data_IF_384563890635
#
_entry.id   IF_384563890635
#
_cell.length_a   1.000
_cell.length_b   1.000
_cell.length_c   1.000
_cell.angle_alpha   90.00
_cell.angle_beta   90.00
_cell.angle_gamma   90.00
#
_symmetry.space_group_name_H-M   'P 1'
#
loop_
_entity.id
_entity.type
_entity.pdbx_description
1 polymer ?
#
# COMPACT_ATOMS: atom_id res chain seq x y z
N UNK A 1 4.06 -6.61 -15.25
CA UNK A 1 3.84 -5.43 -14.49
C UNK A 1 4.45 -4.86 -13.64
N UNK A 2 4.75 -4.08 -13.03
CA UNK A 2 5.69 -3.83 -11.60
C UNK A 2 5.14 -2.96 -10.56
N UNK A 3 5.26 -3.63 -9.53
CA UNK A 3 4.82 -2.41 -8.30
C UNK A 3 5.80 -2.50 -7.15
N UNK A 4 5.41 -0.75 -6.71
CA UNK A 4 6.47 -0.70 -5.63
C UNK A 4 5.77 -0.22 -4.68
N UNK A 5 5.81 -1.12 -3.21
CA UNK A 5 5.40 -1.21 -2.07
C UNK A 5 6.23 -0.65 -1.12
N UNK A 6 5.48 0.47 -0.36
CA UNK A 6 6.29 1.26 0.46
C UNK A 6 5.36 0.69 2.18
N UNK A 7 6.34 0.48 2.43
CA UNK A 7 6.21 -0.44 3.84
C UNK A 7 6.37 -1.75 4.18
N UNK A 8 7.54 -2.12 4.70
CA UNK A 8 7.11 -3.55 4.87
C UNK A 8 6.81 -4.30 5.95
N UNK A 9 5.81 -4.28 6.41
CA UNK A 9 4.52 -4.78 7.30
C UNK A 9 3.45 -6.09 6.79
N UNK A 10 3.25 -6.51 7.81
CA UNK A 10 2.43 -7.97 7.65
C UNK A 10 1.13 -7.51 6.17
N UNK A 11 0.85 -6.55 6.14
CA UNK A 11 -0.32 -6.68 5.11
C UNK A 11 0.39 -6.41 3.60
N UNK A 12 1.81 -6.12 3.66
CA UNK A 12 2.68 -6.30 2.17
C UNK A 12 2.93 -7.36 1.93
N UNK A 13 3.28 -8.33 3.08
CA UNK A 13 3.57 -9.29 3.07
C UNK A 13 2.23 -10.44 2.08
N UNK A 14 1.31 -10.56 2.98
CA UNK A 14 -0.19 -10.77 3.02
C UNK A 14 -0.55 -11.05 1.42
N UNK A 15 -0.39 -9.16 0.42
CA UNK A 15 -0.41 -8.75 -0.91
C UNK A 15 0.27 -9.85 -1.31
N UNK A 16 1.73 -9.59 -1.48
CA UNK A 16 3.08 -9.90 -1.68
C UNK A 16 2.50 -11.73 -2.05
N UNK A 17 2.35 -12.04 -1.38
CA UNK A 17 1.64 -13.61 -1.32
C UNK A 17 0.48 -13.98 -2.12
N UNK A 18 -0.61 -13.01 -1.86
CA UNK A 18 -1.67 -12.88 -2.90
C UNK A 18 -1.87 -12.61 -4.40
N UNK A 19 -0.99 -11.88 -4.62
CA UNK A 19 -0.96 -11.23 -5.77
C UNK A 19 -0.38 -11.84 -7.34
N UNK A 20 -0.62 -12.26 -8.27
CA UNK A 20 -0.04 -12.89 -9.26
C UNK A 20 1.27 -12.81 -9.76
N UNK A 21 2.11 -14.28 -10.02
CA UNK A 21 3.43 -14.23 -10.65
C UNK A 21 3.90 -13.21 -11.74
N UNK A 22 3.15 -12.98 -12.65
CA UNK A 22 2.75 -11.86 -13.42
C UNK A 22 3.29 -10.00 -12.44
N UNK A 23 3.51 -10.10 -11.67
CA UNK A 23 3.77 -9.22 -10.84
C UNK A 23 5.63 -8.89 -10.57
N UNK A 24 6.28 -8.17 -10.92
CA UNK A 24 7.48 -8.15 -10.48
C UNK A 24 7.48 -6.80 -9.01
N UNK A 25 7.87 -7.05 -7.97
CA UNK A 25 7.86 -6.22 -6.29
C UNK A 25 9.09 -5.55 -5.85
N UNK A 26 9.18 -4.36 -6.19
CA UNK A 26 9.80 -3.66 -5.11
C UNK A 26 9.07 -3.27 -3.70
N UNK A 27 10.11 -3.59 -2.52
CA UNK A 27 9.05 -2.91 -1.03
C UNK A 27 10.31 -2.06 -0.63
N UNK A 28 10.18 -1.27 -0.48
CA UNK A 28 11.19 0.04 0.37
C UNK A 28 10.25 0.16 2.01
N UNK A 29 11.12 0.43 2.78
CA UNK A 29 11.30 0.20 4.34
C UNK A 29 12.36 1.22 4.88
N UNK A 30 12.17 2.69 5.36
CA UNK A 30 13.42 2.65 6.24
C UNK A 30 14.32 2.22 7.37
N UNK A 31 12.94 0.93 7.92
CA UNK A 31 13.93 0.19 8.60
C UNK A 31 14.33 -1.24 8.27
N UNK A 32 16.12 -1.06 8.28
CA UNK A 32 16.75 -2.36 7.71
C UNK A 32 16.31 -3.41 8.20
N UNK A 33 16.08 -3.75 9.78
CA UNK A 33 15.62 -4.92 10.44
C UNK A 33 14.35 -5.07 9.65
N UNK A 34 13.65 -4.57 9.96
CA UNK A 34 12.12 -5.52 9.17
C UNK A 34 12.30 -5.37 7.67
N UNK A 35 13.13 -5.21 6.75
CA UNK A 35 13.27 -5.53 5.29
C UNK A 35 14.45 -7.12 5.72
N UNK A 36 15.25 -6.78 6.38
CA UNK A 36 15.84 -7.99 6.26
C UNK A 36 15.49 -9.24 6.88
N UNK A 37 13.70 -8.95 8.43
CA UNK A 37 13.00 -10.37 8.48
C UNK A 37 11.77 -10.03 7.73
N UNK A 38 11.67 -9.63 6.20
CA UNK A 38 10.39 -9.63 5.76
C UNK A 38 10.47 -10.68 4.48
N UNK A 39 10.24 -11.91 4.59
CA UNK A 39 10.07 -13.32 4.15
C UNK A 39 8.84 -13.25 3.16
N UNK A 40 8.92 -13.65 1.65
CA UNK A 40 7.58 -13.89 1.09
C UNK A 40 7.57 -15.30 0.45
N UNK A 41 6.57 -16.13 -0.35
CA UNK A 41 6.55 -17.16 -0.63
C UNK A 41 7.28 -16.58 -1.97
N UNK A 42 7.94 -15.79 -2.38
CA UNK A 42 8.19 -15.17 -4.18
C UNK A 42 9.22 -14.11 -3.88
N UNK A 43 10.24 -14.03 -4.88
CA UNK A 43 11.26 -13.22 -5.21
C UNK A 43 10.82 -11.56 -5.13
N UNK A 44 11.57 -10.88 -4.37
CA UNK A 44 11.15 -9.64 -4.24
C UNK A 44 12.71 -8.84 -4.10
N UNK A 45 12.29 -7.35 -4.87
CA UNK A 45 13.34 -6.72 -4.00
C UNK A 45 13.45 -5.74 -3.17
N UNK A 46 14.32 -5.98 -2.35
CA UNK A 46 14.08 -4.58 -1.05
C UNK A 46 14.83 -3.76 -1.34
N UNK A 47 14.68 -2.51 -0.54
CA UNK A 47 15.38 -1.05 -0.71
C UNK A 47 15.26 -0.69 0.74
N UNK A 48 16.19 -0.50 1.21
CA UNK A 48 16.22 0.87 2.54
C UNK A 48 16.23 1.72 2.02
N UNK A 49 15.32 2.75 2.25
CA UNK A 49 15.67 4.15 2.13
C UNK A 49 14.37 4.74 2.77
N UNK A 50 14.80 6.21 2.39
CA UNK A 50 13.71 7.02 3.04
C UNK A 50 12.57 7.10 1.34
N UNK A 51 11.46 6.60 1.39
CA UNK A 51 10.33 6.48 0.00
C UNK A 51 9.93 7.85 -0.13
N UNK A 52 10.30 9.09 0.52
CA UNK A 52 10.07 10.45 0.17
C UNK A 52 10.73 11.21 -1.01
N UNK A 53 11.54 9.88 -0.69
CA UNK A 53 13.24 10.68 -1.82
C UNK A 53 13.12 10.23 -3.61
N UNK A 54 13.15 11.17 -4.25
CA UNK A 54 13.18 10.70 -5.58
C UNK A 54 14.04 9.76 -5.89
N UNK A 55 15.45 9.76 -5.84
CA UNK A 55 16.56 8.94 -5.83
C UNK A 55 16.11 7.44 -5.26
N UNK A 56 15.98 7.32 -4.07
CA UNK A 56 15.16 6.01 -3.33
C UNK A 56 14.26 4.99 -4.54
N UNK A 57 12.79 5.66 -4.73
CA UNK A 57 12.27 5.48 -5.47
C UNK A 57 12.55 5.55 -6.67
N UNK A 58 13.59 5.87 -7.65
CA UNK A 58 14.07 5.45 -8.67
C UNK A 58 15.27 4.72 -8.43
N UNK A 59 15.60 4.24 -7.57
CA UNK A 59 16.61 2.56 -7.40
C UNK A 59 15.63 1.70 -7.65
N UNK A 60 14.29 1.84 -6.83
CA UNK A 60 13.09 1.08 -6.67
C UNK A 60 12.49 0.95 -8.24
N UNK A 61 12.78 1.62 -9.11
CA UNK A 61 12.49 1.28 -10.57
C UNK A 61 11.17 1.93 -10.63
N UNK A 62 10.95 3.46 -9.98
CA UNK A 62 9.92 4.50 -10.36
C UNK A 62 9.50 4.53 -11.85
N UNK A 63 10.39 4.39 -12.77
CA UNK A 63 9.99 4.78 -14.31
C UNK A 63 9.22 3.70 -15.06
N UNK A 64 10.07 2.57 -14.81
CA UNK A 64 9.44 1.55 -15.44
C UNK A 64 8.62 1.00 -14.36
N UNK A 65 7.69 1.64 -13.47
CA UNK A 65 6.98 0.61 -12.45
C UNK A 65 5.29 1.05 -13.36
N UNK A 66 4.48 0.14 -12.60
CA UNK A 66 2.94 0.06 -13.39
C UNK A 66 2.18 1.20 -11.94
N UNK A 67 2.64 0.78 -10.97
CA UNK A 67 1.37 0.73 -9.76
C UNK A 67 2.35 0.90 -8.46
N UNK A 68 2.13 2.00 -7.40
CA UNK A 68 2.21 2.07 -6.27
C UNK A 68 1.62 1.92 -5.15
N UNK A 69 2.09 1.39 -4.34
CA UNK A 69 1.10 1.05 -2.88
C UNK A 69 1.63 1.94 -1.94
N UNK A 70 0.89 2.39 -0.78
CA UNK A 70 1.86 2.74 0.49
C UNK A 70 1.07 2.49 1.15
N UNK A 71 2.14 1.71 2.51
CA UNK A 71 1.10 1.31 3.11
C UNK A 71 1.82 1.49 4.77
N UNK A 72 2.59 2.25 4.78
CA UNK A 72 3.53 3.30 6.06
C UNK A 72 2.05 3.60 7.20
N UNK A 73 2.20 3.88 8.17
CA UNK A 73 1.48 4.38 9.17
C UNK A 73 1.42 5.47 9.02
N UNK A 74 2.06 6.51 8.95
CA UNK A 74 2.48 8.02 8.37
C UNK A 74 1.65 8.42 7.25
N UNK A 75 0.67 9.03 7.76
CA UNK A 75 -0.29 9.57 5.96
C UNK A 75 0.72 10.63 5.29
N UNK A 76 1.39 11.44 5.62
CA UNK A 76 2.15 12.70 5.03
C UNK A 76 3.52 11.95 4.63
N UNK A 77 3.98 10.89 4.87
CA UNK A 77 4.85 9.90 3.89
C UNK A 77 4.17 9.44 2.85
N UNK A 78 2.99 8.64 2.88
CA UNK A 78 2.12 7.77 1.80
C UNK A 78 1.99 9.19 0.72
N UNK A 79 1.39 10.10 0.97
CA UNK A 79 0.95 11.22 0.18
C UNK A 79 2.18 11.66 -0.33
N UNK A 80 3.00 11.96 -0.08
CA UNK A 80 4.10 12.66 -0.32
C UNK A 80 4.82 11.85 -1.46
N UNK A 81 4.72 10.47 -1.30
CA UNK A 81 4.99 9.09 -2.31
C UNK A 81 4.56 9.59 -3.22
N UNK A 82 2.83 8.87 -3.41
CA UNK A 82 1.79 8.51 -4.24
C UNK A 82 2.19 10.14 -4.91
N UNK A 83 2.72 11.39 -4.76
CA UNK A 83 2.66 12.60 -5.24
C UNK A 83 3.71 12.55 -6.31
N UNK A 84 4.93 12.47 -5.64
CA UNK A 84 6.01 11.99 -6.37
C UNK A 84 6.06 11.02 -7.77
N UNK A 85 5.17 9.80 -7.16
CA UNK A 85 4.68 9.13 -8.56
C UNK A 85 3.52 9.56 -9.36
N UNK A 86 2.99 10.52 -9.21
CA UNK A 86 1.91 10.76 -9.95
C UNK A 86 3.06 11.99 -11.16
N UNK A 87 3.60 12.59 -10.34
CA UNK A 87 4.36 13.29 -11.15
C UNK A 87 5.34 12.67 -12.23
N UNK A 88 5.59 11.51 -12.07
CA UNK A 88 6.13 10.29 -13.22
C UNK A 88 5.08 9.70 -14.47
N UNK A 89 4.43 10.03 -14.11
CA UNK A 89 3.06 9.59 -14.56
C UNK A 89 2.69 7.97 -14.29
N UNK A 90 2.92 7.67 -12.80
CA UNK A 90 1.72 6.86 -12.96
C UNK A 90 0.73 7.15 -11.86
N UNK A 91 -0.41 6.18 -12.92
CA UNK A 91 -1.49 7.02 -12.09
C UNK A 91 -2.58 5.62 -11.46
N UNK A 92 -1.85 4.38 -11.19
CA UNK A 92 -2.38 3.41 -10.82
C UNK A 92 -1.96 3.53 -8.72
N UNK A 93 -2.19 4.47 -8.42
CA UNK A 93 -2.10 4.72 -6.78
C UNK A 93 -3.10 4.06 -5.91
N UNK A 94 -2.60 3.39 -4.69
CA UNK A 94 -3.35 2.96 -4.11
C UNK A 94 -2.80 2.83 -2.11
N UNK A 95 -3.29 3.43 -1.71
CA UNK A 95 -2.65 3.39 0.24
C UNK A 95 -3.78 3.35 1.09
N UNK A 96 -3.18 2.83 2.12
CA UNK A 96 -3.87 3.14 3.60
C UNK A 96 -4.06 4.30 4.30
N UNK A 97 -5.55 4.44 4.56
CA UNK A 97 -5.23 5.81 4.95
C UNK A 97 -5.51 5.32 6.75
N UNK A 98 -4.41 6.26 7.30
CA UNK A 98 -4.50 6.16 8.81
C UNK A 98 -5.43 7.27 9.33
N UNK A 99 -5.43 8.37 9.32
CA UNK A 99 -6.30 9.20 9.56
C UNK A 99 -7.44 9.54 8.77
N UNK A 100 -8.62 8.87 8.63
CA UNK A 100 -9.92 9.41 7.92
C UNK A 100 -9.65 10.96 7.76
N UNK A 101 -9.56 11.69 8.42
CA UNK A 101 -9.36 13.50 7.44
C UNK A 101 -8.51 13.37 6.54
N UNK A 102 -7.42 12.59 5.96
CA UNK A 102 -6.86 12.79 5.31
C UNK A 102 -7.16 12.12 3.85
N UNK A 103 -8.61 11.67 4.18
CA UNK A 103 -9.00 11.02 2.72
C UNK A 103 -8.97 11.28 1.68
N UNK A 104 -9.53 12.92 1.44
CA UNK A 104 -9.77 13.51 0.55
C UNK A 104 -8.45 13.80 -0.28
N UNK A 105 -7.40 14.02 0.55
CA UNK A 105 -5.93 14.52 0.23
C UNK A 105 -5.48 13.35 -1.14
N UNK A 106 -5.71 11.94 -0.23
CA UNK A 106 -5.38 11.20 -1.56
C UNK A 106 -6.16 10.62 -2.45
N UNK A 107 -7.65 11.11 -2.59
CA UNK A 107 -8.45 11.02 -3.39
C UNK A 107 -8.50 12.50 -4.67
N UNK A 108 -7.89 13.41 -4.18
CA UNK A 108 -7.80 14.19 -4.90
C UNK A 108 -6.24 14.12 -5.69
N UNK A 109 -5.52 12.77 -5.29
CA UNK A 109 -4.14 12.60 -6.23
C UNK A 109 -5.07 11.80 -6.94
N UNK A 110 -6.34 10.96 -7.02
CA UNK A 110 -6.28 9.97 -7.72
C UNK A 110 -5.90 8.83 -7.49
N UNK A 111 -5.39 8.36 -6.05
CA UNK A 111 -5.46 7.35 -5.38
C UNK A 111 -6.35 6.41 -4.99
N UNK A 112 -6.41 5.08 -5.36
CA UNK A 112 -7.59 4.22 -4.52
C UNK A 112 -7.11 4.56 -3.24
N UNK A 113 -8.44 4.25 -2.07
CA UNK A 113 -7.90 4.31 -0.54
C UNK A 113 -8.49 3.17 -0.03
N UNK A 114 -8.06 2.54 1.04
CA UNK A 114 -7.90 1.12 1.52
C UNK A 114 -7.93 2.08 3.32
N UNK A 115 -9.34 1.94 4.22
CA UNK A 115 -9.48 2.40 5.48
C UNK A 115 -9.38 1.58 6.33
N UNK A 116 -8.43 0.99 6.89
CA UNK A 116 -8.88 0.27 7.76
C UNK A 116 -9.44 -0.39 8.92
N UNK A 117 -9.24 0.68 9.64
CA UNK A 117 -10.19 0.44 11.10
C UNK A 117 -11.48 0.38 10.52
N UNK A 118 -12.07 0.86 9.29
CA UNK A 118 -13.65 0.87 9.17
C UNK A 118 -13.71 -0.91 8.17
N UNK A 119 -12.87 -1.14 7.78
CA UNK A 119 -12.92 -2.74 7.72
C UNK A 119 -12.61 -3.58 8.49
N UNK A 120 -12.08 -2.91 9.41
CA UNK A 120 -11.99 -3.74 10.80
C UNK A 120 -13.76 -4.17 11.39
N UNK A 121 -13.94 -2.86 11.50
CA UNK A 121 -15.57 -2.40 12.27
C UNK A 121 -16.25 -3.08 11.48
N UNK A 122 -16.43 -2.94 10.26
CA UNK A 122 -17.20 -4.00 9.16
C UNK A 122 -17.30 -5.32 9.95
N UNK A 123 -16.12 -5.94 9.73
CA UNK A 123 -15.96 -6.88 10.00
C UNK A 123 -16.16 -7.38 11.12
N UNK A 124 -15.89 -7.30 12.60
CA UNK A 124 -16.89 -6.93 13.65
C UNK A 124 -17.87 -6.97 14.14
N UNK A 125 -18.80 -6.20 13.09
CA UNK A 125 -20.05 -5.67 13.30
C UNK A 125 -20.66 -7.27 12.53
N UNK A 126 -20.04 -7.53 11.45
CA UNK A 126 -20.82 -8.64 10.90
C UNK A 126 -20.66 -10.12 11.61
N UNK A 127 -19.73 -10.09 12.14
CA UNK A 127 -19.23 -11.19 13.47
C UNK A 127 -20.66 -11.36 14.22
N UNK A 128 -20.84 -9.96 14.72
CA UNK A 128 -21.77 -10.04 16.08
C UNK A 128 -23.35 -9.38 15.86
N UNK A 129 -23.75 -9.40 14.29
CA UNK A 129 -24.72 -9.35 13.97
C UNK A 129 -25.05 -10.17 12.32
N UNK A 130 -24.43 -10.86 12.54
CA UNK A 130 -24.44 -11.76 11.10
C UNK A 130 -26.26 -11.89 10.68
N UNK A 131 -27.12 -11.55 10.66
CA UNK A 131 -28.54 -11.47 10.37
C UNK A 131 -29.06 -10.36 10.07
N UNK A 132 -28.22 -9.41 10.20
CA UNK A 132 -28.63 -8.21 9.44
C UNK A 132 -28.48 -7.74 8.44
N UNK A 133 -27.06 -8.52 7.97
CA UNK A 133 -26.81 -8.96 6.55
C UNK A 133 -27.81 -9.79 5.46
N UNK A 134 -28.64 -11.10 5.88
CA UNK A 134 -29.06 -11.25 5.61
C UNK A 134 -30.57 -10.81 5.25
N UNK A 135 -31.09 -9.95 6.12
CA UNK A 135 -32.16 -9.05 6.39
C UNK A 135 -32.29 -7.66 5.19
N UNK A 136 -30.94 -7.72 4.96
CA UNK A 136 -30.84 -6.56 4.26
C UNK A 136 -31.00 -6.85 2.52
N UNK A 137 -30.76 -8.16 2.27
CA UNK A 137 -31.01 -9.05 1.39
C UNK A 137 -32.44 -9.06 1.17
N UNK A 138 -33.10 -8.66 1.76
CA UNK A 138 -35.11 -8.95 0.87
C UNK A 138 -34.98 -7.52 1.20
#
# INVERSE_FOLDING_TARGET
>A
MKVIIVGAHGEAKELINRISSGWSISVIDLDQDKLRNFSTNRQIEKIQGDATSSLVLKKAGLESTTAVITLTLNDEVNLEVLKIAKQNDIFRLSSVVNEASNTDSYKNLGAEVVEPDILLARRFEHILEPRRVVSQAF
#
